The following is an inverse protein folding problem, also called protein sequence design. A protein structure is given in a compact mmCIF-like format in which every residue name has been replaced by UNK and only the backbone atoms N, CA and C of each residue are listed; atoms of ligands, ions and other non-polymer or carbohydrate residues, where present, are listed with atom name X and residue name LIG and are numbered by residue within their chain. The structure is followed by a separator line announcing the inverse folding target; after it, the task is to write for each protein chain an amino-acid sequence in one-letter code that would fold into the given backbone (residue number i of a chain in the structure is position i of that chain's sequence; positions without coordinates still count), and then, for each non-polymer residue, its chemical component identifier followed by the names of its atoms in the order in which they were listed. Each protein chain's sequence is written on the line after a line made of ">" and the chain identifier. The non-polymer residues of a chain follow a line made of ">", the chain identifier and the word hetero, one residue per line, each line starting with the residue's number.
data_IF_247563689158
#
_entry.id   IF_247563689158
#
_cell.length_a   1.000
_cell.length_b   1.000
_cell.length_c   1.000
_cell.angle_alpha   90.00
_cell.angle_beta   90.00
_cell.angle_gamma   90.00
#
_symmetry.space_group_name_H-M   'P 1'
#
loop_
_entity.id
_entity.type
_entity.pdbx_description
1 polymer ?
#
# COMPACT_ATOMS: atom_id res chain seq x y z
N UNK A 1 28.66 26.78 18.55
CA UNK A 1 27.39 27.37 17.47
C UNK A 1 26.61 28.25 17.56
N UNK A 2 26.40 29.49 16.37
CA UNK A 2 25.46 30.37 17.13
C UNK A 2 24.11 30.01 16.71
N UNK A 3 23.30 30.61 17.73
CA UNK A 3 21.92 30.44 17.46
C UNK A 3 21.16 30.62 16.17
N UNK A 4 21.72 31.22 15.44
CA UNK A 4 21.13 31.93 13.98
C UNK A 4 21.12 29.89 13.07
N UNK A 5 22.60 29.20 13.25
CA UNK A 5 23.14 28.13 12.53
C UNK A 5 22.17 27.37 13.29
N UNK A 6 21.92 26.98 14.44
CA UNK A 6 20.90 25.64 15.17
C UNK A 6 19.56 25.98 14.51
N UNK A 7 18.87 27.35 14.43
CA UNK A 7 17.86 27.95 13.90
C UNK A 7 17.51 26.77 12.49
N UNK A 8 18.52 27.48 11.45
CA UNK A 8 18.77 26.78 10.11
C UNK A 8 18.75 25.00 10.18
N UNK A 9 19.27 24.83 11.12
CA UNK A 9 19.41 23.28 11.28
C UNK A 9 17.89 22.95 11.77
N UNK A 10 17.63 22.99 12.46
CA UNK A 10 15.47 23.02 13.53
C UNK A 10 14.97 23.13 12.04
N UNK A 11 14.90 24.01 11.23
CA UNK A 11 14.40 24.29 10.06
C UNK A 11 14.46 23.28 8.71
N UNK A 12 15.36 22.89 8.22
CA UNK A 12 15.60 21.82 7.48
C UNK A 12 15.04 20.30 7.99
N UNK A 13 15.66 19.66 9.48
CA UNK A 13 15.27 18.92 10.06
C UNK A 13 13.32 19.20 10.07
N UNK A 14 13.04 20.08 10.11
CA UNK A 14 11.28 20.26 10.14
C UNK A 14 10.52 20.49 8.73
N UNK A 15 11.74 20.79 7.42
CA UNK A 15 10.98 20.71 6.27
C UNK A 15 11.38 19.36 5.63
N UNK A 16 12.81 18.08 6.63
CA UNK A 16 12.47 16.47 5.98
C UNK A 16 11.57 15.99 6.96
N UNK A 17 10.71 16.57 7.72
CA UNK A 17 10.17 15.86 8.67
C UNK A 17 8.88 15.81 7.92
N UNK A 18 8.84 17.15 7.24
CA UNK A 18 6.83 17.25 6.77
C UNK A 18 6.58 16.74 5.54
N UNK A 19 8.02 16.48 4.71
CA UNK A 19 8.15 15.76 3.14
C UNK A 19 8.28 13.95 3.83
N UNK A 20 8.53 13.25 4.85
CA UNK A 20 8.64 12.19 5.03
C UNK A 20 6.99 11.51 5.43
N UNK A 21 6.39 12.67 6.62
CA UNK A 21 5.45 12.38 6.71
C UNK A 21 3.96 12.93 5.56
N UNK A 22 4.31 13.60 4.52
CA UNK A 22 3.63 13.62 3.25
C UNK A 22 3.63 12.66 2.87
N UNK A 23 4.69 11.64 2.70
CA UNK A 23 5.14 10.24 1.93
C UNK A 23 4.36 9.27 2.99
N UNK A 24 4.31 9.55 3.93
CA UNK A 24 3.62 8.01 4.89
C UNK A 24 2.16 8.13 4.31
N UNK A 25 1.49 9.31 4.50
CA UNK A 25 -0.09 9.52 4.41
C UNK A 25 -0.14 9.02 2.90
N UNK A 26 0.53 9.82 1.40
CA UNK A 26 0.51 9.07 0.41
C UNK A 26 0.09 7.37 0.05
N UNK A 27 1.60 6.94 0.88
CA UNK A 27 1.41 5.73 1.14
C UNK A 27 0.19 4.89 1.67
N UNK A 28 -0.03 5.08 2.50
CA UNK A 28 -1.27 4.87 3.46
C UNK A 28 -2.80 4.80 2.57
N UNK A 29 -2.96 5.90 1.77
CA UNK A 29 -4.42 5.47 1.00
C UNK A 29 -3.95 4.91 -0.15
N UNK A 30 -2.72 4.94 -0.53
CA UNK A 30 -2.79 4.08 -1.86
C UNK A 30 -2.61 2.59 -1.08
N UNK A 31 -2.01 2.10 0.22
CA UNK A 31 -2.57 0.45 0.52
C UNK A 31 -4.07 0.77 0.92
N UNK A 32 -4.57 1.67 1.52
CA UNK A 32 -6.27 1.55 1.76
C UNK A 32 -7.18 1.52 0.42
N UNK A 33 -6.79 2.22 -0.72
CA UNK A 33 -7.47 1.37 -2.24
C UNK A 33 -6.86 0.48 -2.69
N UNK A 34 -5.73 -0.16 -2.23
CA UNK A 34 -5.54 -1.18 -2.88
C UNK A 34 -6.05 -2.31 -1.97
N UNK A 35 -6.01 -2.11 -0.98
CA UNK A 35 -7.20 -3.69 0.23
C UNK A 35 -8.75 -3.45 -0.33
N UNK A 36 -9.11 -2.18 -0.88
CA UNK A 36 -10.62 -2.30 -1.08
C UNK A 36 -10.84 -2.74 -2.35
N UNK A 37 -9.49 -2.99 -3.38
CA UNK A 37 -10.01 -3.22 -5.02
C UNK A 37 -9.89 -4.91 -4.79
N UNK A 38 -11.36 -5.52 -5.07
CA UNK A 38 -11.65 -6.26 -5.54
C UNK A 38 -10.98 -7.12 -6.76
N UNK A 39 -10.40 -8.49 -6.27
CA UNK A 39 -9.96 -9.03 -7.54
C UNK A 39 -10.55 -10.61 -7.99
N UNK A 40 -11.83 -10.45 -7.16
CA UNK A 40 -12.84 -11.39 -7.81
C UNK A 40 -13.39 -11.42 -8.94
N UNK A 41 -13.11 -12.87 -9.91
CA UNK A 41 -13.50 -12.89 -10.94
C UNK A 41 -14.74 -14.01 -10.67
N UNK A 42 -15.46 -13.04 -11.28
CA UNK A 42 -16.80 -14.10 -11.53
C UNK A 42 -17.39 -14.43 -12.25
N UNK A 43 -17.23 -16.03 -12.54
CA UNK A 43 -17.45 -16.99 -14.04
C UNK A 43 -19.40 -17.44 -13.99
N UNK A 44 -19.71 -17.01 -15.45
CA UNK A 44 -21.29 -17.00 -15.53
C UNK A 44 -21.74 -18.47 -16.02
N UNK A 45 -20.61 -19.38 -16.25
CA UNK A 45 -21.38 -20.91 -17.30
C UNK A 45 -20.38 -22.08 -16.20
N UNK A 46 -20.99 -22.07 -14.75
CA UNK A 46 -20.82 -22.32 -13.82
C UNK A 46 -21.38 -23.82 -13.29
N UNK A 47 -22.50 -23.96 -14.53
CA UNK A 47 -23.65 -25.35 -14.05
C UNK A 47 -23.77 -25.50 -15.85
N UNK A 48 -23.87 -26.34 -16.22
CA UNK A 48 -24.33 -27.55 -17.17
C UNK A 48 -25.82 -27.04 -17.72
N UNK A 49 -26.81 -27.39 -16.27
CA UNK A 49 -28.03 -26.75 -16.94
C UNK A 49 -28.59 -25.49 -16.96
N UNK A 50 -27.48 -24.41 -16.20
CA UNK A 50 -27.66 -23.13 -16.55
C UNK A 50 -27.22 -23.04 -17.95
N UNK A 51 -26.12 -23.37 -18.15
CA UNK A 51 -25.63 -23.74 -19.46
C UNK A 51 -26.39 -23.62 -20.69
N UNK A 52 -26.98 -25.11 -20.52
CA UNK A 52 -28.00 -25.18 -21.21
C UNK A 52 -29.72 -24.36 -21.70
N UNK A 53 -29.68 -24.30 -20.50
CA UNK A 53 -31.28 -22.98 -19.89
C UNK A 53 -30.90 -22.06 -20.86
N UNK A 54 -29.89 -21.17 -20.75
CA UNK A 54 -29.43 -19.66 -20.79
C UNK A 54 -28.86 -19.56 -21.99
N UNK A 55 -28.25 -20.90 -22.38
CA UNK A 55 -27.30 -20.44 -23.68
C UNK A 55 -27.50 -21.42 -24.53
N UNK A 56 -28.17 -21.96 -24.83
CA UNK A 56 -28.82 -23.38 -25.31
C UNK A 56 -27.45 -24.26 -25.89
N UNK A 57 -26.52 -23.79 -25.51
CA UNK A 57 -25.17 -24.74 -25.16
C UNK A 57 -25.39 -26.02 -24.59
N UNK A 58 -25.25 -27.77 -24.84
CA UNK A 58 -25.32 -28.71 -24.68
C UNK A 58 -24.14 -29.46 -25.13
N UNK A 59 -24.19 -31.05 -24.59
CA UNK A 59 -22.89 -31.56 -24.58
C UNK A 59 -21.85 -31.98 -23.78
N UNK A 60 -21.00 -32.99 -23.87
CA UNK A 60 -19.63 -33.04 -23.24
C UNK A 60 -18.63 -32.24 -22.97
N UNK A 61 -18.19 -31.61 -24.72
CA UNK A 61 -16.89 -30.35 -24.91
C UNK A 61 -17.30 -29.28 -24.33
N UNK A 62 -19.01 -28.89 -24.22
CA UNK A 62 -18.82 -27.63 -23.38
C UNK A 62 -19.25 -27.86 -21.71
N UNK A 63 -19.07 -28.75 -21.36
CA UNK A 63 -19.52 -29.12 -19.80
C UNK A 63 -17.36 -29.21 -19.24
N UNK A 64 -16.80 -29.85 -20.21
CA UNK A 64 -14.99 -29.66 -19.82
C UNK A 64 -14.76 -28.34 -20.15
N UNK A 65 -14.75 -27.72 -21.26
CA UNK A 65 -14.55 -26.55 -21.30
C UNK A 65 -15.04 -25.75 -20.36
N UNK A 66 -16.37 -25.43 -20.19
CA UNK A 66 -16.50 -24.75 -18.99
C UNK A 66 -15.66 -25.06 -17.54
N UNK A 67 -15.77 -26.21 -16.97
CA UNK A 67 -14.76 -26.35 -16.30
C UNK A 67 -13.56 -25.90 -16.12
N UNK A 68 -13.26 -26.09 -17.67
CA UNK A 68 -11.38 -25.41 -17.53
C UNK A 68 -11.41 -23.98 -17.50
N UNK A 69 -12.22 -23.76 -18.04
CA UNK A 69 -12.51 -21.68 -17.75
C UNK A 69 -12.29 -21.56 -15.94
N UNK A 70 -13.22 -22.32 -15.79
CA UNK A 70 -13.51 -21.97 -14.42
C UNK A 70 -12.38 -21.94 -13.83
N UNK A 71 -11.53 -23.21 -13.60
CA UNK A 71 -9.88 -23.33 -12.89
C UNK A 71 -9.39 -22.10 -13.49
N UNK A 72 -8.68 -21.67 -14.46
CA UNK A 72 -8.72 -20.60 -15.24
C UNK A 72 -8.54 -19.13 -15.04
N UNK A 73 -9.74 -19.25 -14.25
CA UNK A 73 -10.24 -17.67 -13.95
C UNK A 73 -10.35 -18.37 -12.31
N UNK A 74 -10.23 -19.20 -11.30
CA UNK A 74 -10.26 -18.87 -10.15
C UNK A 74 -8.42 -19.68 -9.76
N UNK A 75 -7.84 -19.79 -10.46
CA UNK A 75 -6.23 -19.56 -10.46
C UNK A 75 -5.51 -18.13 -10.46
N UNK A 76 -6.63 -17.43 -12.13
CA UNK A 76 -5.66 -15.91 -11.92
C UNK A 76 -6.55 -15.04 -10.77
N UNK A 77 -7.40 -15.41 -10.18
CA UNK A 77 -7.91 -14.26 -9.15
C UNK A 77 -7.39 -14.87 -8.45
N UNK A 78 -7.00 -16.11 -7.37
CA UNK A 78 -5.86 -16.36 -6.76
C UNK A 78 -4.62 -15.95 -6.69
N UNK A 79 -4.22 -15.77 -7.93
CA UNK A 79 -2.60 -15.08 -8.59
C UNK A 79 -2.74 -13.68 -8.39
N UNK A 80 -4.42 -13.01 -8.34
CA UNK A 80 -4.59 -11.23 -8.14
C UNK A 80 -3.93 -11.42 -6.66
N UNK A 81 -5.09 -12.22 -5.98
CA UNK A 81 -5.34 -11.96 -4.72
C UNK A 81 -3.53 -11.97 -4.26
N UNK A 82 -2.65 -13.07 -4.18
CA UNK A 82 -1.61 -13.05 -4.03
C UNK A 82 -0.34 -12.07 -4.12
N UNK A 83 -0.35 -11.43 -5.10
CA UNK A 83 0.30 -10.34 -5.90
C UNK A 83 -0.09 -9.11 -4.95
N UNK A 84 -1.58 -9.04 -5.08
CA UNK A 84 -2.16 -7.42 -3.70
C UNK A 84 -1.87 -8.05 -2.65
N UNK A 85 -2.10 -8.83 -2.25
CA UNK A 85 -1.49 -8.92 -0.90
C UNK A 85 0.12 -9.20 -0.58
N UNK A 86 1.05 -9.46 -1.61
CA UNK A 86 2.55 -9.11 -1.43
C UNK A 86 2.90 -8.10 -1.51
N UNK A 87 1.63 -6.98 -2.17
CA UNK A 87 2.25 -5.63 -2.43
C UNK A 87 1.67 -4.75 -1.51
N UNK A 88 0.74 -5.34 -0.84
CA UNK A 88 -0.12 -4.76 0.44
C UNK A 88 1.34 -4.76 1.71
N UNK A 89 1.72 -5.87 1.68
CA UNK A 89 2.51 -6.20 2.34
C UNK A 89 4.43 -4.94 2.04
N UNK A 90 4.62 -4.83 1.35
CA UNK A 90 5.81 -4.06 0.92
C UNK A 90 5.73 -2.60 1.09
N UNK A 91 4.06 -2.17 0.90
CA UNK A 91 4.07 -0.67 1.00
C UNK A 91 4.16 -0.67 2.86
N UNK A 92 3.12 -1.67 3.77
CA UNK A 92 3.50 -1.49 4.78
C UNK A 92 4.89 -1.41 5.65
N UNK A 93 5.46 -2.48 4.98
CA UNK A 93 7.30 -2.42 5.41
C UNK A 93 7.91 -1.09 4.77
N UNK A 94 7.26 -0.49 3.42
CA UNK A 94 7.77 1.05 3.70
C UNK A 94 7.38 2.21 4.67
N UNK A 95 6.18 2.06 4.55
CA UNK A 95 5.37 2.97 5.49
C UNK A 95 6.51 2.97 6.96
N UNK A 96 6.43 1.56 7.68
CA UNK A 96 7.16 1.71 8.95
C UNK A 96 8.45 2.22 9.11
N UNK A 97 9.09 1.75 7.62
CA UNK A 97 10.73 2.39 8.02
C UNK A 97 10.92 3.90 7.57
N UNK A 98 9.67 4.50 6.91
CA UNK A 98 9.58 5.80 6.96
C UNK A 98 9.06 6.62 8.36
N UNK A 99 8.14 5.94 9.65
CA UNK A 99 7.53 6.24 10.47
C UNK A 99 8.84 5.87 11.35
N UNK A 100 9.95 5.06 11.34
CA UNK A 100 11.10 4.97 12.14
C UNK A 100 12.03 6.05 11.65
N UNK A 101 12.03 7.10 10.42
CA UNK A 101 13.12 7.52 10.05
C UNK A 101 12.28 9.19 10.51
N UNK A 102 11.33 9.20 10.33
CA UNK A 102 10.29 10.51 11.41
C UNK A 102 10.41 10.22 12.47
N UNK A 103 10.22 9.47 13.22
CA UNK A 103 10.93 9.32 14.69
C UNK A 103 12.16 9.48 15.28
N UNK A 104 13.01 9.44 14.41
CA UNK A 104 14.40 10.09 14.60
C UNK A 104 15.03 11.14 13.86
N UNK A 105 14.43 12.03 12.98
CA UNK A 105 14.19 13.33 12.50
C UNK A 105 13.53 14.34 13.70
N UNK A 106 12.20 13.93 14.45
CA UNK A 106 11.54 14.29 15.73
C UNK A 106 12.72 14.22 17.27
N UNK A 107 13.36 13.05 17.02
CA UNK A 107 13.74 13.29 18.02
C UNK A 107 15.47 14.50 17.97
N UNK A 108 15.46 14.29 16.62
CA UNK A 108 16.61 15.60 16.30
C UNK A 108 16.29 16.75 16.63
N UNK A 109 15.15 16.98 16.00
CA UNK A 109 14.28 18.55 16.54
C UNK A 109 14.28 18.84 17.92
N UNK A 110 14.09 17.88 18.46
CA UNK A 110 14.06 18.12 19.89
C UNK A 110 15.02 18.43 20.99
N UNK A 111 15.97 17.62 20.67
CA UNK A 111 17.71 17.69 20.74
C UNK A 111 17.78 19.39 20.06
N UNK A 112 18.05 19.87 19.33
CA UNK A 112 18.53 21.12 18.43
C UNK A 112 17.40 22.26 18.94
N UNK A 113 16.26 21.92 19.67
CA UNK A 113 15.16 22.91 20.36
C UNK A 113 15.99 23.11 21.81
N UNK A 114 16.15 21.50 22.54
CA UNK A 114 17.04 22.22 23.96
C UNK A 114 18.34 23.03 23.61
N UNK A 115 19.20 22.85 22.77
CA UNK A 115 20.26 23.39 22.39
C UNK A 115 20.01 24.93 22.08
N UNK A 116 19.10 25.45 20.87
CA UNK A 116 19.37 26.80 21.13
C UNK A 116 18.48 27.50 22.70
N UNK A 117 17.60 26.96 23.36
CA UNK A 117 17.01 27.36 24.56
C UNK A 117 18.07 27.57 25.22
N UNK A 118 19.41 27.15 25.33
CA UNK A 118 20.38 26.99 26.07
C UNK A 118 21.83 28.03 25.61
N UNK A 119 21.33 28.17 24.76
CA UNK A 119 22.42 29.13 23.89
C UNK A 119 22.01 30.66 24.01
N UNK A 120 22.82 31.20 24.71
CA UNK A 120 22.55 32.89 24.97
C UNK A 120 22.69 33.45 24.01
N UNK A 121 22.11 34.44 23.43
CA UNK A 121 21.57 35.65 22.52
C UNK A 121 23.17 36.33 22.33
N UNK A 122 24.26 35.82 20.93
CA UNK A 122 25.33 36.96 20.96
C UNK A 122 24.88 38.38 20.80
#
# INVERSE_FOLDING_TARGET
>A
MGKALLLAQLNKLSGDFETITGKIIELQSALEGLSATSTKITYLLNDEESIKATYNLAGKPYGEEATNEQKLLTDTSTKYETQKTDMMTKLQTKIDSLKLDAAGLRSGMNALSREIANTKED
#
